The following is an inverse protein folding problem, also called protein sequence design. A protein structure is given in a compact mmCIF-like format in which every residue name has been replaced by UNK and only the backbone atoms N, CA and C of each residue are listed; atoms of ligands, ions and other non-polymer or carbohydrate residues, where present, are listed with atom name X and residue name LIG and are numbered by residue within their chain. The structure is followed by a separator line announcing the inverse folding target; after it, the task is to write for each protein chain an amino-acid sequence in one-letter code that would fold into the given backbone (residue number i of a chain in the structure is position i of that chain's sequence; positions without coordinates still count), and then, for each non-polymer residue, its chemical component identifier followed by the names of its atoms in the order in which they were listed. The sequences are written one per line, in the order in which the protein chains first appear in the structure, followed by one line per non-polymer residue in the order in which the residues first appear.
data_IF_020006755062
#
_entry.id   IF_020006755062
#
_cell.length_a   1.000
_cell.length_b   1.000
_cell.length_c   1.000
_cell.angle_alpha   90.00
_cell.angle_beta   90.00
_cell.angle_gamma   90.00
#
_symmetry.space_group_name_H-M   'P 1'
#
loop_
_entity.id
_entity.type
_entity.pdbx_description
1 polymer ?
#
# COMPACT_ATOMS: atom_id res chain seq x y z
N UNK A 1 12.74 3.49 6.29
CA UNK A 1 13.66 4.74 5.56
C UNK A 1 14.71 4.97 6.72
N UNK A 2 14.49 5.55 7.89
CA UNK A 2 14.74 5.91 8.97
C UNK A 2 16.29 4.62 9.47
N UNK A 3 15.95 2.93 9.42
CA UNK A 3 16.93 2.25 9.57
C UNK A 3 18.29 1.96 8.73
N UNK A 4 17.73 2.20 7.37
CA UNK A 4 18.96 1.84 6.26
C UNK A 4 19.82 3.06 6.78
N UNK A 5 19.56 4.10 6.76
CA UNK A 5 20.27 5.53 6.92
C UNK A 5 21.34 5.57 8.08
N UNK A 6 20.60 4.88 9.39
CA UNK A 6 21.07 4.59 10.85
C UNK A 6 22.01 3.77 10.71
N UNK A 7 22.05 2.49 9.97
CA UNK A 7 22.89 1.41 9.35
C UNK A 7 24.30 1.43 8.84
N UNK A 8 23.97 2.32 8.19
CA UNK A 8 25.05 2.93 6.78
C UNK A 8 26.08 4.03 7.58
N UNK A 9 25.53 4.86 8.17
CA UNK A 9 26.08 5.67 9.61
C UNK A 9 26.95 5.14 10.27
N UNK A 10 26.19 4.13 10.76
CA UNK A 10 26.72 3.15 12.05
C UNK A 10 28.19 2.61 11.72
N UNK A 11 27.83 2.04 10.51
CA UNK A 11 29.06 1.61 9.67
C UNK A 11 30.55 2.85 9.36
N UNK A 12 29.82 3.56 8.70
CA UNK A 12 30.79 4.87 8.57
C UNK A 12 31.37 5.16 10.09
N UNK A 13 30.93 5.10 10.73
CA UNK A 13 31.23 5.73 12.06
C UNK A 13 32.11 4.75 13.00
N UNK A 14 31.76 3.36 12.67
CA UNK A 14 32.75 2.17 13.21
C UNK A 14 34.25 2.45 12.41
N UNK A 15 33.91 2.69 11.10
CA UNK A 15 35.41 2.88 10.23
C UNK A 15 36.15 3.96 10.84
N UNK A 16 35.77 4.73 10.96
CA UNK A 16 35.88 6.49 11.36
C UNK A 16 36.90 6.22 12.70
N UNK A 17 35.82 5.59 13.71
CA UNK A 17 36.78 5.45 15.26
C UNK A 17 37.99 4.05 15.33
N UNK A 18 37.64 3.38 14.52
CA UNK A 18 38.83 2.41 14.32
C UNK A 18 40.06 2.91 13.34
N UNK A 19 39.52 3.74 12.28
CA UNK A 19 40.81 4.76 11.94
C UNK A 19 41.67 5.64 12.57
N UNK A 20 40.91 6.23 13.67
CA UNK A 20 41.01 7.46 15.08
C UNK A 20 41.77 6.72 15.67
N UNK A 21 41.70 5.70 16.02
CA UNK A 21 42.47 4.63 17.45
C UNK A 21 43.63 4.12 16.34
N UNK A 22 44.08 3.99 15.34
CA UNK A 22 45.09 3.58 14.77
C UNK A 22 45.99 4.78 14.30
N UNK A 23 45.32 5.95 14.07
CA UNK A 23 46.25 7.32 14.07
C UNK A 23 46.57 7.61 15.80
N UNK A 24 45.62 7.32 16.26
CA UNK A 24 46.48 8.22 17.94
C UNK A 24 47.13 7.34 17.81
N UNK A 25 47.53 5.62 17.83
CA UNK A 25 48.34 4.91 18.30
C UNK A 25 49.72 4.78 17.47
N UNK A 26 49.78 5.70 16.29
CA UNK A 26 51.11 6.02 15.96
C UNK A 26 51.51 7.46 16.16
N UNK A 27 50.54 8.62 16.83
CA UNK A 27 51.50 8.83 17.06
C UNK A 27 52.03 9.09 18.28
N UNK A 28 51.18 8.63 19.34
CA UNK A 28 52.00 8.29 20.37
C UNK A 28 52.93 7.36 20.50
N UNK A 29 53.00 6.52 19.36
CA UNK A 29 54.02 5.89 19.54
C UNK A 29 55.47 6.80 19.06
N UNK A 30 55.14 7.93 17.93
CA UNK A 30 56.24 8.47 17.59
C UNK A 30 56.54 9.58 19.13
N UNK A 31 55.09 10.36 19.74
CA UNK A 31 55.35 10.91 20.76
C UNK A 31 56.38 10.28 22.39
N UNK A 32 56.29 8.76 22.09
CA UNK A 32 57.40 7.93 22.97
C UNK A 32 58.52 7.60 22.74
N UNK A 33 58.98 8.11 21.42
CA UNK A 33 60.36 7.97 20.79
C UNK A 33 61.21 8.89 21.33
N UNK A 34 61.02 9.83 21.65
CA UNK A 34 61.64 11.21 22.38
C UNK A 34 61.77 10.72 24.34
N UNK A 35 62.80 10.19 24.22
CA UNK A 35 62.87 10.20 26.40
C UNK A 35 62.42 11.55 26.97
N UNK A 36 62.84 12.74 26.26
CA UNK A 36 63.23 13.48 27.09
C UNK A 36 61.64 14.18 27.31
N UNK A 37 60.12 13.86 26.86
CA UNK A 37 58.98 14.50 26.58
C UNK A 37 57.93 13.88 27.77
N UNK A 38 58.70 12.51 28.56
CA UNK A 38 57.90 12.02 29.78
C UNK A 38 59.08 11.85 30.96
N UNK A 39 59.16 12.47 31.68
CA UNK A 39 60.19 12.33 32.80
C UNK A 39 58.91 11.63 33.49
N UNK A 40 59.71 10.41 35.01
CA UNK A 40 59.04 9.69 35.17
C UNK A 40 58.29 10.68 36.97
N UNK A 41 58.80 11.43 36.62
CA UNK A 41 58.85 12.13 38.39
C UNK A 41 57.94 13.54 38.22
N UNK A 42 57.43 14.02 36.79
CA UNK A 42 56.08 15.21 36.72
C UNK A 42 55.23 15.19 37.56
N UNK A 43 55.62 16.36 38.00
CA UNK A 43 53.99 16.84 38.43
C UNK A 43 53.27 16.88 37.80
N UNK A 44 51.73 16.22 37.77
CA UNK A 44 50.44 15.92 37.35
C UNK A 44 50.15 17.01 36.70
N UNK A 45 50.32 18.58 37.49
CA UNK A 45 50.16 19.35 36.72
C UNK A 45 50.43 20.32 35.54
N UNK A 46 51.87 19.78 35.60
CA UNK A 46 53.02 20.41 34.48
C UNK A 46 53.31 19.14 33.65
N UNK A 47 52.82 17.46 33.54
CA UNK A 47 52.92 16.63 32.89
C UNK A 47 52.46 16.91 31.41
N UNK A 48 53.45 16.60 30.59
CA UNK A 48 53.21 16.91 29.19
C UNK A 48 51.63 15.98 28.90
N UNK A 49 50.57 16.56 28.29
CA UNK A 49 49.38 15.95 28.24
C UNK A 49 48.81 14.81 27.25
N UNK A 50 50.52 14.67 26.35
CA UNK A 50 51.08 13.44 25.83
C UNK A 50 51.70 12.78 26.90
N UNK A 51 51.28 12.20 27.78
CA UNK A 51 51.88 12.03 29.07
C UNK A 51 50.48 10.99 30.12
N UNK A 52 49.44 11.46 29.57
CA UNK A 52 48.06 11.07 30.29
C UNK A 52 47.13 9.56 29.06
N UNK A 53 46.57 8.82 30.08
CA UNK A 53 45.67 8.17 29.05
C UNK A 53 44.75 8.53 28.69
N UNK A 54 44.24 10.05 29.09
CA UNK A 54 43.36 11.03 28.36
C UNK A 54 43.63 11.15 27.19
N UNK A 55 44.84 11.27 26.19
CA UNK A 55 45.33 11.26 25.29
C UNK A 55 44.36 11.18 23.99
N UNK A 56 43.29 9.74 24.33
CA UNK A 56 42.77 9.81 22.81
C UNK A 56 41.76 10.66 22.49
N UNK A 57 41.14 11.88 23.71
CA UNK A 57 39.93 12.90 23.33
C UNK A 57 41.30 13.99 22.84
N UNK A 58 42.13 14.15 23.04
CA UNK A 58 42.59 15.56 22.61
C UNK A 58 43.06 15.01 21.16
N UNK A 59 43.24 13.33 20.24
CA UNK A 59 43.49 13.30 19.24
C UNK A 59 42.06 13.55 18.58
N UNK A 60 41.07 13.15 19.38
CA UNK A 60 39.94 13.63 18.88
C UNK A 60 39.57 14.63 18.43
N UNK A 61 39.77 16.01 19.41
CA UNK A 61 39.45 17.29 19.29
C UNK A 61 40.43 17.35 18.24
N UNK A 62 42.08 17.41 17.98
CA UNK A 62 42.44 17.61 16.72
C UNK A 62 42.37 17.17 15.83
N UNK A 63 41.52 15.81 15.68
CA UNK A 63 41.01 15.74 14.17
C UNK A 63 40.09 16.39 13.87
N UNK A 64 38.93 17.39 14.70
CA UNK A 64 37.91 18.11 14.49
C UNK A 64 38.61 19.44 14.22
N UNK A 65 39.76 19.38 14.06
CA UNK A 65 40.58 20.59 13.86
C UNK A 65 41.30 21.79 14.41
N UNK A 66 40.94 21.71 15.80
CA UNK A 66 41.15 22.29 17.13
C UNK A 66 42.82 21.62 17.45
N UNK A 67 43.76 22.19 16.82
CA UNK A 67 45.29 22.09 16.88
C UNK A 67 45.69 23.03 17.64
N UNK A 68 46.80 23.39 18.52
CA UNK A 68 47.43 23.54 19.29
C UNK A 68 49.18 23.61 18.34
N UNK A 69 49.39 24.24 17.56
CA UNK A 69 50.39 24.52 17.07
C UNK A 69 51.86 24.67 18.10
N UNK A 70 51.82 24.96 18.78
CA UNK A 70 52.95 25.47 20.15
C UNK A 70 53.85 23.78 20.60
N UNK A 71 52.79 22.82 20.57
CA UNK A 71 53.22 21.17 21.04
C UNK A 71 53.88 20.82 19.99
N UNK A 72 54.29 21.41 18.87
CA UNK A 72 54.42 20.28 17.72
C UNK A 72 55.34 20.78 16.42
N UNK A 73 56.12 22.20 17.01
CA UNK A 73 56.99 22.79 15.82
C UNK A 73 58.42 21.96 16.16
N UNK A 74 58.58 20.95 17.48
CA UNK A 74 60.10 20.79 17.28
C UNK A 74 59.98 19.20 16.76
N UNK A 75 59.06 19.03 15.73
CA UNK A 75 59.17 17.42 15.54
C UNK A 75 58.69 17.51 14.49
N UNK A 76 59.39 17.37 12.52
CA UNK A 76 58.59 17.60 11.16
C UNK A 76 57.89 16.82 10.71
N UNK A 77 57.94 15.38 11.47
CA UNK A 77 57.63 14.09 11.20
C UNK A 77 55.90 14.22 11.81
N UNK A 78 55.48 14.84 12.88
CA UNK A 78 54.70 14.74 13.62
C UNK A 78 53.92 16.08 12.53
N UNK A 79 54.15 16.89 12.26
CA UNK A 79 53.56 17.90 11.31
C UNK A 79 53.06 17.41 9.69
N UNK A 80 54.21 16.37 9.19
CA UNK A 80 53.58 15.86 7.95
C UNK A 80 52.90 14.95 8.36
N UNK A 81 52.36 14.09 9.28
CA UNK A 81 51.92 12.91 9.47
C UNK A 81 50.43 13.80 9.85
N UNK A 82 49.93 14.92 10.71
CA UNK A 82 49.33 15.61 10.66
C UNK A 82 48.09 15.85 9.47
N UNK A 83 49.59 16.48 8.59
CA UNK A 83 49.09 17.52 7.76
C UNK A 83 48.43 16.11 6.92
N UNK A 84 49.35 15.17 5.96
CA UNK A 84 48.70 14.03 5.53
C UNK A 84 47.48 13.23 6.37
N UNK A 85 47.52 13.48 7.62
CA UNK A 85 45.48 12.56 8.48
C UNK A 85 44.96 13.50 8.32
N UNK A 86 45.32 14.84 8.14
CA UNK A 86 44.17 15.86 8.38
C UNK A 86 43.61 16.07 6.63
N UNK A 87 44.23 15.97 5.45
CA UNK A 87 43.95 16.16 3.92
C UNK A 87 43.19 14.59 3.61
N UNK A 88 43.64 13.21 3.99
CA UNK A 88 43.28 12.01 3.82
C UNK A 88 42.05 12.08 4.72
N UNK A 89 42.15 12.30 6.26
CA UNK A 89 40.40 12.16 6.68
C UNK A 89 39.69 13.38 5.94
N UNK A 90 39.89 14.02 5.93
CA UNK A 90 38.76 14.84 5.82
C UNK A 90 38.35 14.52 4.15
N UNK A 91 39.09 14.38 3.35
CA UNK A 91 38.85 14.26 1.53
C UNK A 91 38.32 13.06 1.82
N UNK A 92 38.67 11.68 2.56
CA UNK A 92 38.34 10.71 2.15
C UNK A 92 37.19 10.61 2.85
N UNK A 93 36.88 10.81 4.22
CA UNK A 93 35.82 10.64 4.64
C UNK A 93 34.37 11.54 4.43
N UNK A 94 34.29 12.74 3.89
CA UNK A 94 33.80 13.83 3.24
C UNK A 94 33.27 13.13 1.84
N UNK A 95 33.84 12.76 0.97
CA UNK A 95 33.51 11.64 0.15
C UNK A 95 32.79 10.83 -0.01
N UNK A 96 33.46 9.60 1.13
CA UNK A 96 32.53 8.64 1.44
C UNK A 96 31.03 8.61 2.18
N UNK A 97 31.51 9.88 2.73
CA UNK A 97 30.00 10.51 3.88
C UNK A 97 29.06 10.74 2.40
N UNK A 98 29.59 11.71 1.46
CA UNK A 98 28.29 12.10 0.47
C UNK A 98 27.92 10.80 -0.25
N UNK A 99 28.90 10.15 -0.84
CA UNK A 99 28.22 8.57 -1.69
C UNK A 99 27.29 7.75 -0.85
N UNK A 100 28.24 7.53 0.64
CA UNK A 100 26.86 6.82 1.27
C UNK A 100 25.22 7.59 1.33
N UNK A 101 25.61 9.00 1.92
CA UNK A 101 24.08 9.47 1.93
C UNK A 101 23.54 9.59 0.40
N UNK A 102 24.01 9.84 -0.34
CA UNK A 102 23.72 9.97 -1.71
C UNK A 102 22.93 8.96 -2.59
N UNK A 103 23.72 7.47 -1.95
CA UNK A 103 23.03 6.52 -2.37
C UNK A 103 22.02 6.08 -1.50
N UNK A 104 21.96 5.71 0.01
CA UNK A 104 20.89 5.89 0.85
C UNK A 104 20.16 6.62 0.57
N UNK A 105 20.13 8.19 -0.38
CA UNK A 105 18.80 9.17 -0.06
C UNK A 105 17.77 8.82 -1.92
N UNK A 106 18.64 8.26 -2.64
CA UNK A 106 18.20 7.60 -4.20
C UNK A 106 17.78 6.33 -3.69
N UNK A 107 18.09 5.76 -3.26
CA UNK A 107 17.33 4.55 -2.85
C UNK A 107 16.37 4.72 -1.97
N UNK A 108 16.26 5.44 -0.92
CA UNK A 108 14.95 5.73 -0.20
C UNK A 108 13.89 6.66 -0.66
N UNK A 109 14.28 7.14 -1.85
CA UNK A 109 13.50 7.90 -2.86
C UNK A 109 12.73 7.26 -3.77
N UNK A 110 13.10 6.43 -4.57
CA UNK A 110 12.61 5.02 -5.26
C UNK A 110 11.21 4.40 -4.34
N UNK A 111 12.02 3.87 -2.85
CA UNK A 111 11.05 3.48 -2.23
C UNK A 111 10.21 4.15 -1.84
N UNK A 112 10.21 5.34 -1.45
CA UNK A 112 9.28 6.25 -0.82
C UNK A 112 7.85 6.87 -1.32
N UNK A 113 8.54 6.42 -3.30
CA UNK A 113 6.89 6.81 -4.26
C UNK A 113 6.49 5.56 -3.85
N UNK A 114 6.52 4.72 -4.01
CA UNK A 114 6.18 3.17 -4.14
C UNK A 114 5.53 3.11 -2.86
N UNK A 115 5.85 3.86 -1.55
CA UNK A 115 5.34 3.75 -0.75
C UNK A 115 3.76 4.44 -0.25
N UNK A 116 4.23 5.63 -1.15
CA UNK A 116 3.16 6.33 -0.81
C UNK A 116 2.21 6.21 -2.07
N UNK A 117 2.50 5.55 -3.11
CA UNK A 117 1.55 5.11 -3.87
C UNK A 117 0.55 4.00 -3.01
N UNK A 118 1.21 3.01 -2.91
CA UNK A 118 0.61 1.80 -2.19
C UNK A 118 -0.28 2.69 -1.05
N UNK A 119 -0.08 3.59 0.01
CA UNK A 119 -0.85 4.56 0.91
C UNK A 119 -1.91 4.76 0.12
N UNK A 120 -2.04 5.82 -0.62
CA UNK A 120 -2.76 6.42 -1.45
C UNK A 120 -3.81 5.55 -1.95
N UNK A 121 -3.07 3.68 -2.80
CA UNK A 121 -4.31 3.27 -3.43
C UNK A 121 -5.05 2.51 -1.71
N UNK A 122 -4.44 2.23 -0.62
CA UNK A 122 -5.22 2.14 -0.02
C UNK A 122 -5.90 2.71 1.14
N UNK A 123 -5.76 4.00 1.05
CA UNK A 123 -6.95 4.82 1.04
C UNK A 123 -7.80 4.99 0.35
N UNK A 124 -7.85 4.89 -1.16
CA UNK A 124 -9.09 5.06 -1.76
C UNK A 124 -9.20 3.66 -1.91
N UNK A 125 -8.99 2.34 -1.72
CA UNK A 125 -9.13 1.10 -1.29
C UNK A 125 -10.44 1.15 0.28
N UNK A 126 -9.93 1.82 1.25
CA UNK A 126 -10.77 1.99 1.92
C UNK A 126 -12.04 3.05 1.75
N UNK A 127 -11.97 3.98 1.43
CA UNK A 127 -12.93 5.12 0.80
C UNK A 127 -14.16 4.22 0.46
N UNK A 128 -13.71 3.59 -1.01
CA UNK A 128 -14.84 2.65 -1.67
C UNK A 128 -15.09 1.83 -1.24
N UNK A 129 -14.64 1.03 -0.17
CA UNK A 129 -15.18 0.17 0.53
C UNK A 129 -16.09 0.60 1.51
N UNK A 130 -15.86 1.89 1.59
CA UNK A 130 -16.59 2.61 3.00
C UNK A 130 -18.20 3.40 2.10
N UNK A 131 -17.91 3.91 0.85
CA UNK A 131 -18.97 4.06 -0.22
C UNK A 131 -19.73 2.63 -0.37
N UNK A 132 -19.56 1.38 -0.65
CA UNK A 132 -20.10 0.39 -1.24
C UNK A 132 -20.87 -0.01 0.39
N UNK A 133 -20.46 0.09 1.52
CA UNK A 133 -21.06 0.25 2.66
C UNK A 133 -22.73 1.03 2.71
N UNK A 134 -22.24 1.91 2.29
CA UNK A 134 -23.10 3.49 2.58
C UNK A 134 -24.04 3.33 1.16
N UNK A 135 -23.71 3.05 0.42
CA UNK A 135 -25.03 2.72 -0.92
C UNK A 135 -25.75 1.27 -0.87
N UNK A 136 -26.86 1.77 0.16
CA UNK A 136 -27.98 0.51 -0.07
C UNK A 136 -28.46 -0.31 -1.28
N UNK A 137 -27.68 -0.96 -1.89
CA UNK A 137 -27.58 -1.81 -3.34
C UNK A 137 -28.68 -2.68 -3.06
N UNK A 138 -29.79 -2.25 -3.45
CA UNK A 138 -31.55 -3.05 -3.94
C UNK A 138 -30.57 -4.43 -4.82
N UNK A 139 -30.36 -5.58 -4.15
CA UNK A 139 -29.94 -6.57 -4.59
C UNK A 139 -31.36 -7.38 -5.09
N UNK A 140 -30.76 -7.05 -6.54
CA UNK A 140 -31.86 -8.35 -7.93
C UNK A 140 -30.32 -8.86 -7.93
N UNK A 141 -30.75 -9.85 -6.74
CA UNK A 141 -30.13 -11.36 -6.28
C UNK A 141 -29.75 -12.39 -7.53
N UNK A 142 -30.98 -12.51 -8.80
CA UNK A 142 -31.59 -13.70 -8.86
C UNK A 142 -30.43 -14.10 -10.59
N UNK A 143 -29.80 -13.26 -11.17
CA UNK A 143 -29.35 -13.34 -12.20
C UNK A 143 -27.49 -13.76 -12.68
N UNK A 144 -27.10 -13.27 -11.60
CA UNK A 144 -25.56 -13.45 -11.55
C UNK A 144 -24.99 -14.88 -10.89
N UNK A 145 -26.27 -16.09 -11.03
CA UNK A 145 -25.78 -17.26 -10.18
C UNK A 145 -25.91 -18.08 -11.77
N UNK A 146 -26.47 -18.17 -12.31
CA UNK A 146 -26.93 -18.81 -13.97
C UNK A 146 -25.75 -18.49 -14.88
N UNK A 147 -25.65 -17.30 -15.01
CA UNK A 147 -24.10 -16.56 -15.45
C UNK A 147 -23.26 -17.68 -15.10
N UNK A 148 -22.53 -17.75 -14.01
CA UNK A 148 -21.20 -18.05 -13.10
C UNK A 148 -21.61 -19.66 -13.48
N UNK A 149 -22.74 -20.60 -13.54
CA UNK A 149 -22.51 -21.89 -13.68
C UNK A 149 -23.04 -22.10 -15.08
N UNK A 150 -23.40 -21.61 -15.98
CA UNK A 150 -22.88 -21.56 -17.73
C UNK A 150 -21.43 -21.22 -17.70
N UNK A 151 -20.84 -19.97 -17.12
CA UNK A 151 -19.38 -20.20 -17.42
C UNK A 151 -18.51 -21.13 -16.87
N UNK A 152 -18.79 -21.80 -15.92
CA UNK A 152 -18.27 -22.92 -15.34
C UNK A 152 -18.55 -24.16 -16.25
N UNK A 153 -20.09 -24.63 -16.49
CA UNK A 153 -20.26 -25.56 -17.72
C UNK A 153 -19.19 -25.48 -18.74
N UNK A 154 -19.50 -24.06 -19.69
CA UNK A 154 -18.72 -23.75 -20.63
C UNK A 154 -17.36 -24.35 -20.68
N UNK A 155 -16.36 -23.69 -19.71
CA UNK A 155 -14.69 -24.00 -19.30
C UNK A 155 -14.53 -25.52 -19.16
N UNK A 156 -15.88 -26.51 -18.27
CA UNK A 156 -15.64 -27.82 -18.19
C UNK A 156 -15.93 -28.69 -19.85
N UNK A 157 -16.55 -28.41 -20.33
CA UNK A 157 -17.23 -28.56 -21.91
C UNK A 157 -15.77 -28.68 -22.97
N UNK A 158 -15.22 -27.43 -22.82
CA UNK A 158 -13.62 -27.02 -23.47
C UNK A 158 -13.18 -28.15 -23.23
N UNK A 159 -12.77 -28.15 -22.02
CA UNK A 159 -11.62 -28.90 -21.34
C UNK A 159 -11.77 -30.18 -22.05
N UNK A 160 -13.19 -30.84 -21.59
CA UNK A 160 -13.22 -31.74 -22.07
C UNK A 160 -13.06 -32.06 -24.09
N UNK A 161 -13.34 -31.28 -24.65
CA UNK A 161 -13.35 -31.28 -25.97
C UNK A 161 -11.87 -31.64 -26.14
N UNK A 162 -11.00 -30.71 -25.81
CA UNK A 162 -9.22 -30.36 -26.43
C UNK A 162 -8.89 -32.08 -25.41
N UNK A 163 -9.46 -32.71 -24.63
CA UNK A 163 -8.71 -34.00 -23.97
C UNK A 163 -9.18 -34.88 -25.01
N UNK A 164 -10.55 -34.93 -25.61
CA UNK A 164 -10.94 -35.95 -26.70
C UNK A 164 -10.19 -35.93 -28.23
N UNK A 165 -9.98 -34.72 -28.31
CA UNK A 165 -9.56 -34.06 -29.52
C UNK A 165 -7.97 -35.12 -29.68
N UNK A 166 -7.40 -34.66 -28.34
CA UNK A 166 -5.59 -35.29 -28.30
C UNK A 166 -5.80 -36.57 -28.30
N UNK A 167 -6.97 -37.13 -27.66
CA UNK A 167 -7.04 -38.80 -27.89
C UNK A 167 -7.07 -39.10 -29.05
N UNK A 168 -7.96 -38.25 -30.05
CA UNK A 168 -8.21 -39.08 -31.56
C UNK A 168 -7.24 -38.73 -31.82
N UNK A 169 -6.09 -37.59 -31.97
CA UNK A 169 -5.34 -37.38 -32.75
C UNK A 169 -3.94 -38.37 -32.44
N UNK A 170 -4.04 -39.12 -31.01
CA UNK A 170 -2.77 -40.24 -30.85
C UNK A 170 -3.28 -41.54 -31.45
N UNK A 171 -4.51 -41.64 -31.91
CA UNK A 171 -5.01 -42.98 -32.12
C UNK A 171 -4.90 -42.89 -33.77
N UNK A 172 -5.12 -41.46 -34.48
CA UNK A 172 -4.54 -41.02 -35.92
C UNK A 172 -3.22 -41.74 -36.27
N UNK A 173 -2.18 -40.96 -34.89
CA UNK A 173 -0.83 -41.20 -34.95
C UNK A 173 -0.42 -42.90 -35.07
N UNK A 174 -0.93 -43.71 -33.95
CA UNK A 174 -0.82 -44.71 -34.22
C UNK A 174 -1.21 -45.81 -35.83
N UNK A 175 -2.80 -45.32 -36.25
CA UNK A 175 -2.68 -45.87 -37.27
C UNK A 175 -2.10 -45.43 -38.45
N UNK A 176 -1.82 -44.31 -38.61
CA UNK A 176 -0.23 -43.70 -39.38
C UNK A 176 0.36 -44.76 -39.46
N UNK A 177 1.19 -44.60 -38.30
CA UNK A 177 2.52 -45.04 -38.24
C UNK A 177 2.51 -47.19 -38.25
N UNK A 178 1.26 -47.57 -38.06
CA UNK A 178 0.86 -48.84 -38.36
C UNK A 178 1.45 -50.09 -39.72
N UNK A 179 2.37 -49.38 -40.88
CA UNK A 179 2.80 -50.30 -41.55
C UNK A 179 3.73 -50.76 -41.16
N UNK A 180 4.32 -50.82 -39.67
CA UNK A 180 5.68 -51.33 -39.05
C UNK A 180 5.65 -51.97 -37.63
N UNK A 181 4.49 -52.99 -38.12
CA UNK A 181 4.00 -53.31 -36.27
C UNK A 181 4.85 -53.89 -35.04
N UNK A 182 6.32 -53.81 -35.31
CA UNK A 182 7.33 -54.35 -34.24
C UNK A 182 7.67 -53.81 -33.08
N UNK A 183 7.54 -53.16 -33.08
CA UNK A 183 8.24 -51.85 -31.48
C UNK A 183 7.18 -51.88 -30.47
N UNK A 184 7.67 -52.80 -29.41
CA UNK A 184 6.72 -52.50 -28.05
C UNK A 184 6.78 -51.42 -27.81
N UNK A 185 7.55 -50.21 -28.07
CA UNK A 185 7.62 -49.09 -27.55
C UNK A 185 6.24 -48.41 -28.10
N UNK A 186 5.16 -48.28 -29.35
CA UNK A 186 4.69 -48.01 -29.62
C UNK A 186 3.09 -48.29 -28.24
N UNK A 187 2.97 -49.74 -28.29
CA UNK A 187 1.85 -50.08 -27.05
C UNK A 187 2.12 -49.29 -26.22
N UNK A 188 3.69 -49.11 -25.54
CA UNK A 188 3.98 -48.74 -24.10
C UNK A 188 3.56 -47.40 -24.45
N UNK A 189 3.92 -46.47 -25.22
CA UNK A 189 3.46 -45.32 -25.40
C UNK A 189 2.16 -44.96 -25.60
N UNK A 190 2.16 -45.76 -25.99
CA UNK A 190 -0.23 -45.73 -25.70
C UNK A 190 -0.89 -45.71 -24.67
N UNK A 191 0.02 -46.67 -24.02
CA UNK A 191 -0.83 -47.20 -22.73
C UNK A 191 -0.30 -45.49 -21.15
N UNK A 192 1.00 -44.98 -21.23
CA UNK A 192 1.55 -44.08 -20.46
C UNK A 192 0.31 -42.89 -21.18
N UNK A 193 -0.08 -42.45 -22.10
CA UNK A 193 -0.95 -41.84 -22.24
C UNK A 193 -2.50 -42.15 -21.89
N UNK A 194 -2.63 -43.38 -21.82
CA UNK A 194 -3.88 -43.17 -21.18
C UNK A 194 -3.84 -43.42 -19.79
N UNK A 195 -2.93 -44.04 -18.95
CA UNK A 195 -2.70 -43.73 -17.69
C UNK A 195 -2.64 -41.95 -17.71
N UNK A 196 -1.84 -40.94 -18.20
CA UNK A 196 -2.26 -39.70 -18.49
C UNK A 196 -3.38 -39.27 -17.91
N UNK A 197 -4.02 -40.05 -19.19
CA UNK A 197 -5.72 -39.01 -19.46
C UNK A 197 -6.41 -39.35 -18.19
N UNK A 198 -6.27 -40.81 -17.63
CA UNK A 198 -7.03 -41.02 -16.55
C UNK A 198 -6.86 -40.25 -15.05
N UNK A 199 -5.45 -40.12 -15.15
CA UNK A 199 -4.88 -39.09 -13.72
C UNK A 199 -5.73 -37.75 -14.76
N UNK A 200 -5.47 -37.21 -15.29
CA UNK A 200 -6.43 -35.77 -15.50
C UNK A 200 -7.74 -35.95 -15.28
N UNK A 201 -8.39 -36.44 -15.59
CA UNK A 201 -9.70 -36.77 -15.35
C UNK A 201 -10.23 -37.14 -13.53
N UNK A 202 -9.11 -37.82 -12.95
CA UNK A 202 -8.86 -37.96 -11.65
C UNK A 202 -8.90 -36.50 -10.91
N UNK A 203 -7.53 -35.84 -11.29
CA UNK A 203 -7.69 -34.32 -10.69
C UNK A 203 -8.29 -33.71 -10.67
N UNK A 204 -9.12 -33.38 -12.12
CA UNK A 204 -10.44 -32.61 -12.35
C UNK A 204 -11.12 -32.44 -11.54
N UNK A 205 -11.83 -34.17 -11.62
CA UNK A 205 -12.79 -33.95 -10.36
C UNK A 205 -12.77 -34.27 -8.72
N UNK A 206 -11.29 -34.46 -8.28
CA UNK A 206 -11.10 -34.29 -7.24
C UNK A 206 -10.75 -32.35 -6.69
N UNK A 207 -10.73 -31.81 -8.24
CA UNK A 207 -10.78 -30.23 -7.99
C UNK A 207 -12.57 -29.77 -8.03
N UNK A 208 -13.23 -30.38 -8.75
CA UNK A 208 -14.06 -30.09 -8.66
C UNK A 208 -15.14 -30.36 -7.18
N UNK A 209 -15.01 -31.77 -6.91
CA UNK A 209 -15.66 -32.05 -5.57
C UNK A 209 -14.96 -30.75 -4.29
N UNK A 210 -13.68 -30.31 -4.30
CA UNK A 210 -13.40 -29.67 -3.54
C UNK A 210 -13.24 -28.55 -3.51
N UNK A 211 -13.73 -27.90 -4.88
CA UNK A 211 -14.69 -26.73 -4.95
C UNK A 211 -16.45 -26.65 -4.23
N UNK A 212 -16.80 -27.63 -4.35
CA UNK A 212 -18.24 -27.67 -3.99
C UNK A 212 -18.03 -27.50 -2.30
N UNK A 213 -17.39 -28.23 -1.47
CA UNK A 213 -17.24 -27.75 -0.03
C UNK A 213 -17.07 -26.59 0.35
N UNK A 214 -16.41 -25.89 -0.62
CA UNK A 214 -15.56 -24.43 0.14
C UNK A 214 -16.55 -23.50 -0.10
N UNK A 215 -17.97 -23.24 0.16
CA UNK A 215 -19.01 -22.67 0.19
C UNK A 215 -18.85 -21.33 1.15
N UNK A 216 -18.58 -21.77 2.20
CA UNK A 216 -18.82 -20.91 3.38
C UNK A 216 -17.42 -19.95 3.75
N UNK A 217 -16.75 -19.61 3.30
CA UNK A 217 -15.73 -18.70 2.97
C UNK A 217 -16.38 -17.11 2.71
N UNK A 218 -16.46 -16.30 2.81
CA UNK A 218 -17.02 -14.93 2.36
C UNK A 218 -15.37 -14.45 0.99
N UNK A 219 -16.02 -14.01 0.08
CA UNK A 219 -14.85 -14.19 -1.01
C UNK A 219 -14.21 -12.84 -0.82
N UNK A 220 -13.04 -12.74 -0.72
CA UNK A 220 -11.92 -12.04 -1.61
C UNK A 220 -10.40 -12.59 -2.02
N UNK A 221 -10.37 -12.33 -2.93
CA UNK A 221 -8.85 -12.43 -3.61
C UNK A 221 -8.86 -14.03 -3.72
N UNK A 222 -9.40 -14.98 -4.64
CA UNK A 222 -9.06 -16.69 -5.27
C UNK A 222 -8.67 -15.98 -6.71
N UNK A 223 -8.46 -14.87 -7.56
CA UNK A 223 -8.78 -14.78 -8.89
C UNK A 223 -6.90 -15.05 -9.75
N UNK A 224 -5.86 -15.45 -8.54
CA UNK A 224 -4.64 -15.82 -9.34
C UNK A 224 -4.55 -17.10 -9.14
N UNK A 225 -5.09 -17.81 -8.63
CA UNK A 225 -4.79 -19.24 -8.35
C UNK A 225 -4.68 -20.05 -9.28
N UNK A 226 -5.72 -19.91 -10.27
CA UNK A 226 -6.10 -20.57 -11.54
C UNK A 226 -5.29 -20.67 -12.47
N UNK A 227 -4.79 -19.23 -13.03
CA UNK A 227 -3.81 -19.47 -13.86
C UNK A 227 -2.37 -19.78 -12.99
N UNK A 228 -1.69 -20.14 -12.06
CA UNK A 228 -0.73 -20.69 -11.25
C UNK A 228 -1.17 -22.29 -11.99
N UNK A 229 -2.05 -22.78 -12.00
CA UNK A 229 -2.84 -24.31 -11.75
C UNK A 229 -2.27 -24.41 -13.10
N UNK A 230 -3.23 -24.05 -14.14
CA UNK A 230 -3.15 -23.61 -16.12
C UNK A 230 -1.07 -24.08 -15.84
N UNK A 231 -0.78 -23.19 -15.66
CA UNK A 231 0.68 -22.55 -15.88
C UNK A 231 1.97 -23.91 -15.38
N UNK A 232 1.73 -24.48 -14.18
CA UNK A 232 2.30 -25.66 -13.46
C UNK A 232 2.05 -27.06 -14.69
N UNK A 233 0.84 -26.78 -15.15
CA UNK A 233 1.02 -27.98 -16.07
C UNK A 233 1.10 -27.62 -17.75
N UNK A 234 1.10 -26.59 -18.36
CA UNK A 234 1.19 -25.99 -19.10
C UNK A 234 3.01 -26.03 -19.85
N UNK A 235 4.34 -26.10 -18.39
CA UNK A 235 5.40 -26.08 -18.50
C UNK A 235 5.87 -27.26 -19.07
N UNK A 236 5.82 -28.31 -17.82
CA UNK A 236 6.13 -29.87 -18.32
C UNK A 236 5.71 -30.83 -20.43
N UNK A 237 4.56 -30.04 -20.47
CA UNK A 237 4.08 -30.13 -21.75
C UNK A 237 5.39 -29.54 -22.87
N UNK A 238 5.35 -28.16 -22.55
CA UNK A 238 6.24 -27.25 -23.29
C UNK A 238 7.50 -27.64 -23.52
N UNK A 239 8.07 -28.13 -22.16
CA UNK A 239 9.33 -28.42 -21.93
C UNK A 239 9.61 -30.05 -22.67
N UNK A 240 8.54 -30.86 -21.82
CA UNK A 240 8.64 -32.23 -23.30
C UNK A 240 8.60 -31.98 -24.44
N UNK A 241 8.06 -31.20 -24.94
CA UNK A 241 8.27 -30.71 -26.60
C UNK A 241 9.45 -30.32 -26.95
N UNK A 242 9.93 -29.10 -26.02
CA UNK A 242 11.15 -28.09 -26.49
C UNK A 242 12.11 -29.29 -26.25
N UNK A 243 12.14 -30.12 -25.17
CA UNK A 243 13.15 -31.53 -25.58
C UNK A 243 13.14 -32.56 -26.12
N UNK A 244 12.26 -32.87 -27.27
CA UNK A 244 11.52 -33.75 -28.53
C UNK A 244 12.28 -32.61 -29.71
N UNK A 245 11.87 -31.73 -29.74
CA UNK A 245 12.60 -30.52 -30.51
C UNK A 245 13.37 -29.17 -30.69
N UNK A 246 14.18 -29.51 -30.00
CA UNK A 246 15.34 -29.08 -29.15
C UNK A 246 16.79 -30.16 -29.49
N UNK A 247 17.07 -30.85 -29.74
CA UNK A 247 18.46 -31.16 -30.15
C UNK A 247 18.88 -30.43 -31.29
N UNK A 248 18.03 -29.58 -31.76
CA UNK A 248 18.42 -27.80 -32.40
C UNK A 248 19.10 -27.06 -31.58
N UNK A 249 20.23 -27.12 -30.91
CA UNK A 249 21.33 -26.06 -30.40
C UNK A 249 20.87 -25.46 -29.61
N UNK A 250 21.09 -24.89 -28.71
CA UNK A 250 20.92 -23.97 -27.64
C UNK A 250 22.18 -22.92 -27.83
N UNK A 251 22.06 -21.96 -27.93
CA UNK A 251 22.73 -20.85 -27.95
C UNK A 251 22.32 -20.05 -26.43
N UNK A 252 23.62 -19.63 -25.70
CA UNK A 252 23.09 -19.02 -24.33
C UNK A 252 22.85 -17.89 -24.57
N UNK A 253 21.75 -17.32 -24.10
CA UNK A 253 21.30 -16.26 -23.62
C UNK A 253 21.36 -15.23 -22.23
N UNK A 254 22.40 -14.33 -22.11
CA UNK A 254 22.86 -13.42 -21.34
C UNK A 254 22.23 -12.28 -21.19
N UNK A 255 21.45 -12.18 -19.82
CA UNK A 255 20.09 -11.13 -20.14
C UNK A 255 20.44 -10.58 -19.30
N UNK A 256 21.31 -8.76 -19.75
CA UNK A 256 21.23 -8.34 -19.31
C UNK A 256 20.19 -7.07 -18.80
N UNK A 257 20.24 -6.93 -17.31
CA UNK A 257 19.04 -6.75 -16.54
C UNK A 257 18.82 -4.65 -17.03
N UNK A 258 18.17 -4.18 -17.90
CA UNK A 258 18.44 -2.78 -17.77
C UNK A 258 17.13 -2.67 -16.94
N UNK A 259 17.46 -1.77 -16.00
CA UNK A 259 16.46 -1.04 -15.10
C UNK A 259 16.32 0.01 -15.41
N UNK A 260 16.70 0.65 -16.31
CA UNK A 260 16.22 2.19 -16.54
C UNK A 260 15.29 2.32 -17.33
N UNK A 261 14.94 1.51 -17.95
CA UNK A 261 13.37 1.11 -19.34
C UNK A 261 12.11 0.58 -18.44
N UNK A 262 12.64 0.59 -17.18
CA UNK A 262 11.45 0.16 -16.18
C UNK A 262 10.94 1.52 -15.58
N UNK A 263 11.74 2.56 -15.45
CA UNK A 263 11.43 3.64 -14.53
C UNK A 263 10.59 4.61 -15.42
N UNK A 264 10.91 4.87 -16.84
CA UNK A 264 10.19 5.63 -17.24
C UNK A 264 8.31 5.14 -18.01
N UNK A 265 8.36 3.70 -17.71
CA UNK A 265 7.02 2.95 -17.80
C UNK A 265 6.16 3.25 -16.89
N UNK A 266 6.96 3.79 -15.35
CA UNK A 266 5.58 3.69 -13.94
C UNK A 266 5.86 5.56 -13.98
N UNK A 267 6.31 5.90 -14.50
CA UNK A 267 6.24 7.62 -14.87
C UNK A 267 5.08 8.03 -15.43
N UNK A 268 5.15 7.27 -16.75
CA UNK A 268 3.72 7.35 -17.66
C UNK A 268 2.35 6.95 -17.06
N UNK A 269 2.39 5.79 -16.53
CA UNK A 269 1.61 4.97 -15.36
C UNK A 269 1.04 6.18 -14.27
N UNK A 270 2.15 6.47 -13.81
CA UNK A 270 1.57 7.51 -12.61
C UNK A 270 0.94 8.75 -13.33
N UNK A 271 1.18 9.27 -14.51
CA UNK A 271 0.41 10.49 -15.02
C UNK A 271 -0.90 10.05 -15.66
N UNK A 272 -0.96 8.67 -15.91
CA UNK A 272 -2.49 8.35 -16.59
C UNK A 272 -3.21 8.10 -15.06
N UNK A 273 -2.49 7.74 -14.03
CA UNK A 273 -3.29 7.71 -12.96
C UNK A 273 -3.69 8.64 -12.53
N UNK A 274 -2.81 10.13 -12.77
CA UNK A 274 -3.17 11.25 -12.09
C UNK A 274 -4.04 11.85 -12.66
N UNK A 275 -3.93 11.59 -14.07
CA UNK A 275 -5.17 12.08 -14.61
C UNK A 275 -6.64 11.45 -14.31
N UNK A 276 -6.81 10.03 -13.94
CA UNK A 276 -7.96 9.52 -14.06
C UNK A 276 -8.43 9.73 -12.60
N UNK A 277 -7.27 10.26 -11.39
CA UNK A 277 -7.42 10.48 -10.58
C UNK A 277 -8.74 12.12 -10.27
N UNK A 278 -7.92 13.04 -10.98
CA UNK A 278 -8.16 14.46 -11.08
C UNK A 278 -9.62 14.28 -11.63
N UNK A 279 -9.85 13.49 -12.84
CA UNK A 279 -10.92 13.52 -13.91
C UNK A 279 -12.37 12.84 -12.76
N UNK A 280 -11.65 11.74 -11.93
CA UNK A 280 -13.10 11.17 -11.03
C UNK A 280 -13.02 12.07 -10.00
N UNK A 281 -12.22 12.98 -9.51
CA UNK A 281 -12.54 14.19 -8.47
C UNK A 281 -13.43 15.50 -8.93
N UNK A 282 -13.25 15.90 -10.34
CA UNK A 282 -13.90 16.48 -10.64
C UNK A 282 -15.47 16.42 -10.68
N UNK A 283 -15.56 14.97 -11.13
CA UNK A 283 -16.50 14.01 -11.04
C UNK A 283 -17.56 14.11 -9.86
N UNK A 284 -17.19 13.73 -9.03
CA UNK A 284 -17.44 13.81 -7.72
C UNK A 284 -17.75 15.29 -6.73
N UNK A 285 -17.21 16.03 -7.54
CA UNK A 285 -17.34 17.24 -6.91
C UNK A 285 -18.18 17.99 -7.69
N UNK A 286 -18.66 17.75 -8.97
CA UNK A 286 -19.97 18.35 -9.88
C UNK A 286 -21.50 17.73 -9.35
N UNK A 287 -20.82 15.94 -8.84
CA UNK A 287 -22.29 15.04 -8.86
C UNK A 287 -22.30 15.91 -6.81
N UNK A 288 -21.79 16.04 -6.52
CA UNK A 288 -21.99 16.66 -4.65
C UNK A 288 -22.34 17.57 -4.93
N UNK A 289 -21.74 18.82 -5.90
CA UNK A 289 -22.75 19.99 -5.53
C UNK A 289 -24.21 19.85 -6.44
N UNK A 290 -24.43 18.96 -7.09
CA UNK A 290 -26.34 18.95 -7.75
C UNK A 290 -26.60 18.26 -6.46
N UNK A 291 -26.19 17.63 -5.52
CA UNK A 291 -26.80 16.54 -4.34
C UNK A 291 -27.27 18.17 -3.54
N UNK A 292 -25.94 19.26 -3.38
CA UNK A 292 -26.26 20.01 -2.54
C UNK A 292 -27.16 20.92 -3.07
N UNK A 293 -27.37 21.19 -4.07
CA UNK A 293 -28.44 21.85 -4.72
C UNK A 293 -29.96 21.23 -4.26
N UNK A 294 -29.89 19.93 -4.58
CA UNK A 294 -30.99 19.18 -4.29
C UNK A 294 -31.65 18.97 -3.25
N UNK A 295 -30.21 18.88 -2.04
CA UNK A 295 -31.02 19.07 -0.93
C UNK A 295 -31.61 20.20 -0.09
N UNK A 296 -30.77 21.46 -0.84
CA UNK A 296 -31.41 23.22 -0.80
C UNK A 296 -32.55 22.98 -0.76
N UNK A 297 -33.09 22.95 -2.39
CA UNK A 297 -34.23 23.05 -2.80
C UNK A 297 -35.25 22.05 -2.11
N UNK A 298 -35.00 20.87 -1.69
CA UNK A 298 -35.67 20.13 -0.90
C UNK A 298 -36.31 20.84 0.69
N UNK A 299 -34.83 21.47 1.19
CA UNK A 299 -35.18 22.57 2.75
C UNK A 299 -36.03 23.74 2.58
N UNK A 300 -35.88 23.95 1.70
CA UNK A 300 -36.41 25.17 1.22
C UNK A 300 -38.15 24.68 0.83
N UNK A 301 -38.53 23.82 0.31
CA UNK A 301 -39.75 23.60 0.26
C UNK A 301 -40.67 22.87 1.70
N UNK A 302 -39.82 22.37 2.32
CA UNK A 302 -40.23 21.95 3.66
C UNK A 302 -40.19 23.66 4.33
N UNK A 303 -39.75 24.19 4.29
CA UNK A 303 -39.67 25.60 5.43
C UNK A 303 -40.98 26.36 4.75
N UNK A 304 -41.26 26.06 3.18
CA UNK A 304 -42.48 27.04 2.70
C UNK A 304 -43.66 26.37 3.20
N UNK A 305 -44.07 24.93 2.85
CA UNK A 305 -44.88 23.88 3.50
C UNK A 305 -45.09 24.17 5.04
N UNK A 306 -44.18 24.34 5.71
CA UNK A 306 -44.35 24.37 7.05
C UNK A 306 -44.83 25.74 7.55
N UNK A 307 -44.24 26.88 6.94
CA UNK A 307 -44.75 28.21 7.05
C UNK A 307 -46.36 28.63 6.70
N UNK A 308 -46.75 27.27 5.35
CA UNK A 308 -48.10 27.99 5.24
C UNK A 308 -49.28 26.48 6.22
N UNK A 309 -48.48 25.65 6.76
CA UNK A 309 -49.39 25.07 7.80
C UNK A 309 -49.62 25.94 9.13
N UNK A 310 -48.63 26.73 9.65
CA UNK A 310 -48.46 27.87 10.66
C UNK A 310 -49.27 28.75 10.73
N UNK A 311 -49.29 28.96 9.13
CA UNK A 311 -50.64 30.36 8.55
C UNK A 311 -51.78 29.87 8.86
N UNK A 312 -52.42 28.71 8.13
CA UNK A 312 -53.94 28.04 8.45
C UNK A 312 -53.71 27.78 9.75
N UNK A 313 -52.59 26.96 10.68
CA UNK A 313 -53.21 27.25 12.17
C UNK A 313 -53.20 28.32 12.88
N UNK A 314 -52.96 29.25 12.55
CA UNK A 314 -52.78 30.30 12.97
C UNK A 314 -54.32 31.14 12.46
N UNK A 315 -54.78 31.06 11.03
CA UNK A 315 -56.35 31.48 10.59
C UNK A 315 -57.35 31.11 11.43
N UNK A 316 -57.07 29.17 11.86
CA UNK A 316 -57.98 28.32 12.14
C UNK A 316 -58.31 28.81 13.83
N UNK A 317 -57.09 29.04 14.54
CA UNK A 317 -56.75 29.26 15.90
C UNK A 317 -57.87 31.18 16.25
N UNK A 318 -57.63 31.79 14.90
CA UNK A 318 -58.04 32.97 15.00
C UNK A 318 -59.75 33.26 14.62
N UNK A 319 -60.27 32.15 14.08
CA UNK A 319 -61.30 31.99 13.96
C UNK A 319 -62.00 31.59 14.85
N UNK A 320 -61.65 30.53 16.26
CA UNK A 320 -61.81 29.92 17.28
C UNK A 320 -61.93 30.80 18.20
N UNK A 321 -60.97 31.94 18.31
CA UNK A 321 -60.94 32.61 19.56
C UNK A 321 -62.39 33.66 18.98
N UNK A 322 -62.24 34.18 18.14
CA UNK A 322 -63.71 35.26 17.30
C UNK A 322 -64.84 34.13 18.02
N UNK A 323 -65.02 33.11 17.73
CA UNK A 323 -66.22 32.38 18.28
C UNK A 323 -67.12 31.98 19.42
N UNK A 324 -65.37 32.10 20.37
CA UNK A 324 -64.94 32.29 22.04
C UNK A 324 -65.79 33.38 22.38
N UNK A 325 -65.10 34.50 21.70
CA UNK A 325 -65.64 36.18 22.29
C UNK A 325 -66.97 35.90 22.06
N UNK A 326 -67.84 35.55 20.61
CA UNK A 326 -68.96 35.75 20.66
C UNK A 326 -69.52 34.82 21.48
N UNK A 327 -69.35 34.00 21.99
CA UNK A 327 -70.04 32.97 23.11
C UNK A 327 -70.08 33.30 24.63
N UNK A 328 -68.91 34.25 25.02
CA UNK A 328 -69.07 34.91 25.57
C UNK A 328 -70.08 36.58 26.13
N UNK A 329 -70.21 36.67 24.51
CA UNK A 329 -70.77 38.53 24.88
C UNK A 329 -72.13 38.14 24.88
N UNK A 330 -72.26 36.77 24.23
CA UNK A 330 -73.64 36.11 24.41
C UNK A 330 -74.43 35.62 26.01
N UNK A 331 -73.31 35.10 26.74
CA UNK A 331 -73.22 34.51 27.99
C UNK A 331 -73.54 35.71 29.11
N UNK A 332 -72.75 36.83 28.81
CA UNK A 332 -72.73 38.15 29.69
C UNK A 332 -74.00 38.87 29.20
N UNK A 333 -74.86 39.05 28.31
CA UNK A 333 -76.41 39.39 27.65
C UNK A 333 -77.08 38.66 28.80
N UNK A 334 -76.90 36.75 28.61
CA UNK A 334 -77.96 36.47 29.25
C UNK A 334 -78.02 36.69 31.07
N UNK A 335 -76.74 36.99 31.26
CA UNK A 335 -76.51 36.85 32.44
C UNK A 335 -77.32 38.33 32.91
N UNK A 336 -77.00 39.19 32.13
CA UNK A 336 -77.67 40.55 32.57
C UNK A 336 -78.87 40.70 31.94
N UNK A 337 -79.74 39.74 31.38
CA UNK A 337 -81.07 39.64 31.92
C UNK A 337 -81.44 39.04 32.71
N UNK A 338 -80.92 38.00 33.14
CA UNK A 338 -81.52 36.70 34.29
C UNK A 338 -81.47 37.69 36.13
N UNK A 339 -80.49 39.03 35.75
CA UNK A 339 -79.89 39.69 37.30
C UNK A 339 -81.10 40.77 37.24
N UNK A 340 -81.83 40.72 36.10
CA UNK A 340 -83.14 41.89 35.81
C UNK A 340 -84.08 41.07 36.10
N UNK A 341 -84.36 40.17 36.02
CA UNK A 341 -85.58 38.46 36.66
C UNK A 341 -85.47 38.91 37.75
N UNK A 342 -84.33 38.68 38.59
CA UNK A 342 -84.03 38.53 39.53
C UNK A 342 -83.94 39.12 40.66
N UNK A 343 -84.16 40.95 40.52
CA UNK A 343 -84.58 42.04 41.08
C UNK A 343 -85.85 42.40 40.65
N UNK A 344 -86.49 42.33 39.86
CA UNK A 344 -87.79 42.54 39.44
C UNK A 344 -88.80 41.13 40.18
N UNK A 345 -88.08 40.00 40.75
CA UNK A 345 -88.65 39.05 41.53
C UNK A 345 -88.67 39.38 42.68
N UNK A 346 -87.44 40.50 43.22
CA UNK A 346 -87.17 40.90 44.76
C UNK A 346 -88.47 42.09 45.43
N UNK A 347 -88.62 42.44 44.46
CA UNK A 347 -89.77 43.70 44.12
C UNK A 347 -91.24 43.13 45.65
N UNK A 348 -91.08 43.43 46.49
CA UNK A 348 -92.75 43.29 46.90
C UNK A 348 -93.22 43.91 46.47
N UNK A 349 -94.19 42.29 46.29
CA UNK A 349 -96.21 43.26 46.11
C UNK A 349 -96.35 44.10 47.41
N UNK A 350 -96.72 45.45 47.29
CA UNK A 350 -97.04 46.25 48.25
C UNK A 350 -98.56 46.79 47.56
#
# INVERSE_FOLDING_TARGET
MRQQILKDVQLLLLILAVSMIAFADMFYLLSKSDVTTCPPDQDPQDANPYCSPIRYLDMFVQILGQFDYGSFLDHPLTISLFIIMTIFGAVIFLNILIAVVSDSYSTSGQKSSRLFGRARLLTVAKINALEEIMQPKYCNRKDTQLVRVAKLLFKLLSLGCCSFAMFLFTRLLIFINGNNPSSAGAVFASFLLFLFYIGTLLLTSILIIGWGQNRKFPKCKILNGNIFVTWIFFRPMVFIVYVVMGQVSIVSFHKKENNEEKIDEWSEKMKQIDSTMRESTERTESHLSEVIDSLNTRVKGYEEESAREIRELKESLASQNREIIQQRVLLENILEKMTVVEQARKKPFF
#
